data_IF_766423787158
#
_entry.id   IF_766423787158
#
_cell.length_a   1.000
_cell.length_b   1.000
_cell.length_c   1.000
_cell.angle_alpha   90.00
_cell.angle_beta   90.00
_cell.angle_gamma   90.00
#
_symmetry.space_group_name_H-M   'P 1'
#
loop_
_entity.id
_entity.type
_entity.pdbx_description
1 polymer ?
#
# COMPACT_ATOMS: atom_id res chain seq x y z
N UNK A 1 34.81 -9.98 28.36
CA UNK A 1 33.40 -9.52 27.32
C UNK A 1 33.91 -9.34 26.28
N UNK A 2 34.48 -10.43 25.12
CA UNK A 2 34.78 -10.19 23.87
C UNK A 2 33.02 -10.04 23.10
N UNK A 3 33.18 -8.60 22.16
CA UNK A 3 31.90 -7.96 21.03
C UNK A 3 32.52 -9.23 19.99
N UNK A 4 31.50 -10.60 20.17
CA UNK A 4 31.29 -11.38 19.08
C UNK A 4 31.19 -10.71 17.84
N UNK A 5 31.33 -10.14 16.79
CA UNK A 5 31.19 -10.46 15.31
C UNK A 5 30.55 -8.91 14.80
N UNK A 6 31.13 -8.17 13.82
CA UNK A 6 30.48 -7.53 12.73
C UNK A 6 29.75 -8.31 11.57
N UNK A 7 28.96 -8.82 12.07
CA UNK A 7 28.60 -9.81 10.91
C UNK A 7 27.65 -8.19 9.74
N UNK A 8 28.41 -8.22 9.00
CA UNK A 8 27.83 -7.25 8.03
C UNK A 8 26.74 -8.14 7.02
N UNK A 9 25.26 -7.97 7.91
CA UNK A 9 24.32 -8.46 6.91
C UNK A 9 24.03 -8.31 5.28
N UNK A 10 24.60 -6.86 5.11
CA UNK A 10 24.63 -6.72 3.62
C UNK A 10 25.49 -7.68 2.94
N UNK A 11 26.65 -7.90 3.15
CA UNK A 11 27.35 -8.45 2.38
C UNK A 11 26.66 -10.33 2.17
N UNK A 12 26.10 -10.54 2.96
CA UNK A 12 25.43 -12.05 2.87
C UNK A 12 23.80 -12.06 2.36
N UNK A 13 22.87 -10.87 2.75
CA UNK A 13 21.79 -10.77 1.87
C UNK A 13 21.27 -11.30 0.17
N UNK A 14 20.83 -11.82 0.18
CA UNK A 14 20.41 -12.47 -1.09
C UNK A 14 18.93 -11.63 -1.78
N UNK A 15 18.97 -11.09 -0.32
CA UNK A 15 17.28 -10.55 -1.57
C UNK A 15 17.43 -8.93 -1.67
N UNK A 16 17.04 -8.77 -2.89
CA UNK A 16 17.66 -7.23 -3.33
C UNK A 16 15.92 -6.55 -3.42
N UNK A 17 14.84 -7.50 -3.43
CA UNK A 17 13.36 -6.84 -3.43
C UNK A 17 12.50 -7.41 -2.54
N UNK A 18 11.11 -6.98 -2.38
CA UNK A 18 10.84 -7.74 -1.68
C UNK A 18 9.75 -9.01 -2.17
N UNK A 19 9.59 -10.23 -0.90
CA UNK A 19 9.08 -11.58 -1.27
C UNK A 19 7.74 -11.14 -2.22
N UNK A 20 7.28 -12.57 -2.85
CA UNK A 20 5.99 -12.49 -3.13
C UNK A 20 6.03 -11.98 -4.88
N UNK A 21 4.60 -11.87 -5.15
CA UNK A 21 4.81 -11.74 -6.72
C UNK A 21 5.04 -9.77 -7.13
N UNK A 22 5.88 -9.62 -8.22
CA UNK A 22 5.54 -8.17 -9.46
C UNK A 22 4.02 -8.29 -9.28
N UNK A 23 3.25 -7.69 -9.14
CA UNK A 23 1.72 -7.10 -9.74
C UNK A 23 1.77 -6.30 -9.84
N UNK A 24 3.19 -5.38 -9.98
CA UNK A 24 2.73 -3.76 -10.84
C UNK A 24 3.89 -3.26 -11.49
N UNK A 25 4.48 -3.13 -12.56
CA UNK A 25 5.43 -2.26 -13.29
C UNK A 25 4.86 -1.06 -13.86
N UNK A 26 5.22 0.14 -13.59
CA UNK A 26 5.65 1.19 -14.85
C UNK A 26 6.72 2.43 -14.42
N UNK A 27 7.87 2.19 -15.19
CA UNK A 27 9.08 3.23 -14.95
C UNK A 27 9.63 2.61 -14.31
N UNK A 28 10.49 3.31 -13.07
CA UNK A 28 10.70 2.75 -11.64
C UNK A 28 9.86 2.44 -10.61
N UNK A 29 8.71 2.55 -10.87
CA UNK A 29 7.65 2.27 -9.96
C UNK A 29 7.00 0.52 -10.16
N UNK A 30 7.66 -0.58 -8.83
CA UNK A 30 7.46 -1.58 -8.64
C UNK A 30 6.43 -1.97 -7.39
N UNK A 31 5.24 -2.35 -7.82
CA UNK A 31 4.29 -3.42 -6.15
C UNK A 31 4.45 -4.88 -6.23
N UNK A 32 5.10 -5.39 -5.28
CA UNK A 32 4.97 -6.44 -4.97
C UNK A 32 3.84 -6.82 -3.69
N UNK A 33 2.83 -7.95 -4.59
CA UNK A 33 2.00 -8.59 -3.31
C UNK A 33 2.47 -9.99 -2.57
N UNK A 34 2.32 -9.81 -1.67
CA UNK A 34 3.46 -10.30 -0.56
C UNK A 34 2.12 -10.99 0.94
N UNK A 35 2.17 -12.36 0.71
CA UNK A 35 1.03 -13.26 1.37
C UNK A 35 1.54 -13.25 3.28
N UNK A 36 1.34 -12.79 3.88
CA UNK A 36 1.44 -12.68 5.56
C UNK A 36 1.48 -14.30 6.17
N UNK A 37 0.92 -14.86 5.59
CA UNK A 37 1.15 -16.39 5.70
C UNK A 37 2.45 -16.74 5.25
N UNK A 38 2.62 -17.22 4.17
CA UNK A 38 3.72 -17.28 3.67
C UNK A 38 5.26 -16.80 3.76
N UNK A 39 5.53 -15.04 3.78
CA UNK A 39 6.00 -14.60 4.30
C UNK A 39 6.00 -13.52 5.86
N UNK A 40 6.28 -14.77 6.77
CA UNK A 40 5.65 -14.04 7.97
C UNK A 40 6.36 -13.34 8.10
N UNK A 41 8.46 -13.15 8.88
CA UNK A 41 9.11 -12.64 9.04
C UNK A 41 8.69 -11.33 8.39
N UNK A 42 9.34 -11.36 7.42
CA UNK A 42 9.33 -9.85 6.38
C UNK A 42 8.20 -9.28 6.68
N UNK A 43 6.84 -9.44 6.75
CA UNK A 43 5.81 -9.58 7.30
C UNK A 43 5.68 -8.36 8.44
N UNK A 44 6.01 -9.08 9.57
CA UNK A 44 6.33 -8.73 10.97
C UNK A 44 7.35 -7.86 10.97
N UNK A 45 8.59 -7.50 10.28
CA UNK A 45 9.80 -6.66 10.41
C UNK A 45 9.45 -5.37 9.78
N UNK A 46 8.26 -5.35 8.65
CA UNK A 46 7.57 -4.57 7.71
C UNK A 46 6.64 -3.76 8.95
N UNK A 47 5.58 -4.70 9.58
CA UNK A 47 5.05 -3.91 10.71
C UNK A 47 5.87 -3.08 11.83
N UNK A 48 6.82 -3.96 12.00
CA UNK A 48 7.54 -3.22 13.07
C UNK A 48 8.16 -1.77 12.59
N UNK A 49 8.66 -1.82 11.56
CA UNK A 49 8.95 -0.84 10.64
C UNK A 49 7.79 0.35 10.48
N UNK A 50 6.86 -0.09 10.46
CA UNK A 50 5.92 1.45 10.41
C UNK A 50 5.09 1.56 11.89
N UNK A 51 5.08 0.84 12.45
CA UNK A 51 4.70 1.35 14.19
C UNK A 51 5.98 2.34 14.56
N UNK A 52 6.72 2.50 13.87
CA UNK A 52 7.74 3.84 14.16
C UNK A 52 7.19 5.14 13.62
N UNK A 53 5.82 4.67 12.57
CA UNK A 53 5.42 5.78 12.21
C UNK A 53 4.16 6.24 12.35
N UNK A 54 3.75 4.45 12.74
CA UNK A 54 1.59 4.91 12.86
C UNK A 54 1.60 4.12 14.19
N UNK A 55 1.26 5.06 15.38
CA UNK A 55 0.97 5.32 16.70
C UNK A 55 -0.07 4.61 17.55
N UNK A 56 -0.91 4.17 16.16
CA UNK A 56 -2.22 3.59 16.08
C UNK A 56 -2.05 1.82 15.84
N UNK A 57 -1.23 1.60 15.41
CA UNK A 57 -0.66 0.41 14.81
C UNK A 57 -0.74 -1.21 15.71
N UNK A 58 -2.09 -1.41 15.69
CA UNK A 58 -1.96 -2.51 17.13
C UNK A 58 -1.82 -4.08 16.93
N UNK A 59 -1.70 -4.62 15.29
CA UNK A 59 -1.50 -5.81 14.91
C UNK A 59 -0.02 -5.38 14.34
N UNK A 60 1.36 -6.61 14.59
CA UNK A 60 2.27 -6.59 14.06
C UNK A 60 3.09 -7.50 14.04
N UNK A 61 2.35 -8.85 15.05
CA UNK A 61 3.08 -10.16 15.13
C UNK A 61 2.14 -11.22 14.46
N UNK A 62 0.90 -10.90 14.24
CA UNK A 62 -0.40 -11.60 13.60
C UNK A 62 -0.70 -11.20 12.49
N UNK A 63 0.12 -11.79 11.45
CA UNK A 63 0.51 -10.86 9.86
C UNK A 63 -0.30 -12.04 8.72
N UNK A 64 -0.51 -13.18 9.40
CA UNK A 64 -1.09 -14.23 8.63
C UNK A 64 -2.65 -13.59 7.75
N UNK A 65 -3.18 -13.19 8.51
CA UNK A 65 -4.47 -12.76 7.98
C UNK A 65 -4.77 -11.71 6.82
N UNK A 66 -3.17 -10.61 6.75
CA UNK A 66 -3.25 -9.86 5.62
C UNK A 66 -2.61 -10.31 4.42
N UNK A 67 -2.96 -9.25 3.65
CA UNK A 67 -1.65 -9.50 2.14
C UNK A 67 -1.27 -7.82 1.94
N UNK A 68 -0.20 -7.85 2.00
CA UNK A 68 0.98 -6.71 1.35
C UNK A 68 1.13 -5.96 0.72
N UNK A 69 0.79 -5.26 0.33
CA UNK A 69 0.90 -4.68 -0.93
C UNK A 69 2.60 -3.45 -1.43
N UNK A 70 3.69 -3.90 -1.34
CA UNK A 70 4.92 -3.30 -0.99
C UNK A 70 5.16 -2.90 -2.69
N UNK A 71 5.54 -1.39 -2.18
CA UNK A 71 5.85 -0.36 -3.42
C UNK A 71 7.78 -0.16 -3.03
N UNK A 72 8.46 0.04 -4.53
CA UNK A 72 9.80 -0.09 -4.03
C UNK A 72 10.16 0.51 -5.32
N UNK A 73 10.83 1.84 -5.78
CA UNK A 73 11.68 2.69 -6.51
C UNK A 73 12.96 1.43 -6.91
N UNK A 74 12.58 0.86 -7.85
CA UNK A 74 13.84 -0.18 -8.84
C UNK A 74 14.36 0.34 -10.69
N UNK A 75 15.05 0.88 -11.05
CA UNK A 75 15.67 1.47 -12.01
C UNK A 75 15.31 -0.22 -12.81
N UNK A 76 15.18 0.26 -13.96
CA UNK A 76 14.96 -0.81 -14.91
C UNK A 76 16.42 -1.69 -15.30
N UNK A 77 17.36 -1.32 -15.12
CA UNK A 77 18.52 -1.69 -15.56
C UNK A 77 18.51 -2.67 -13.99
N UNK A 78 18.71 -4.18 -14.51
CA UNK A 78 18.32 -5.31 -13.32
C UNK A 78 19.83 -5.41 -12.20
N UNK A 79 20.44 -4.52 -12.30
CA UNK A 79 21.64 -4.70 -11.41
C UNK A 79 21.58 -3.66 -10.25
N UNK A 80 20.22 -3.12 -9.90
CA UNK A 80 19.94 -2.26 -8.52
C UNK A 80 19.32 -2.51 -8.11
N UNK A 81 19.64 -2.39 -6.35
CA UNK A 81 18.68 -2.77 -5.79
C UNK A 81 17.40 -1.84 -5.20
N UNK A 82 16.20 -2.54 -5.49
CA UNK A 82 15.07 -1.85 -5.18
C UNK A 82 14.97 -1.03 -3.92
N UNK A 83 14.81 0.52 -3.38
CA UNK A 83 14.39 0.88 -2.42
C UNK A 83 12.83 0.90 -2.12
N UNK A 84 12.52 0.61 -1.34
CA UNK A 84 11.36 0.57 -0.34
C UNK A 84 11.05 1.95 -0.18
N UNK A 85 9.94 1.90 -0.65
CA UNK A 85 9.00 3.00 -0.58
C UNK A 85 7.93 3.57 0.40
N UNK A 86 7.13 2.41 0.28
CA UNK A 86 5.74 2.30 1.11
C UNK A 86 5.58 1.19 0.89
N UNK A 87 4.04 0.97 2.03
CA UNK A 87 3.16 -0.23 1.71
C UNK A 87 2.01 -0.51 1.96
N UNK A 88 0.86 -0.54 1.70
CA UNK A 88 -0.21 -0.71 2.37
C UNK A 88 -0.98 -2.55 2.57
N UNK A 89 -1.68 -2.90 3.56
CA UNK A 89 -2.05 -3.89 4.30
C UNK A 89 -3.66 -4.00 3.76
N UNK A 90 -3.93 -5.35 3.49
CA UNK A 90 -5.08 -5.27 3.72
C UNK A 90 -5.43 -6.75 4.00
N UNK A 91 -6.62 -6.68 4.79
CA UNK A 91 -7.36 -8.31 5.58
C UNK A 91 -7.75 -8.82 4.06
N UNK A 92 -6.97 -10.36 4.09
CA UNK A 92 -7.95 -11.07 3.29
C UNK A 92 -9.11 -11.24 3.22
N UNK A 93 -9.75 -11.49 4.42
CA UNK A 93 -11.52 -11.77 5.30
C UNK A 93 -11.69 -10.42 5.90
N UNK A 94 -11.95 -9.28 4.77
CA UNK A 94 -12.69 -8.18 6.24
C UNK A 94 -13.95 -8.85 6.31
N UNK A 95 -14.70 -8.54 7.05
CA UNK A 95 -15.99 -8.39 8.09
C UNK A 95 -16.45 -6.85 7.27
N UNK A 96 -15.84 -5.91 7.13
CA UNK A 96 -16.74 -4.54 6.98
C UNK A 96 -15.87 -4.04 5.20
N UNK A 97 -15.44 -4.79 4.46
CA UNK A 97 -15.20 -4.56 3.27
C UNK A 97 -13.97 -3.27 3.16
N UNK A 98 -13.12 -3.58 4.33
CA UNK A 98 -11.85 -2.27 4.56
C UNK A 98 -11.27 -3.40 3.26
N UNK A 99 -10.68 -2.07 2.51
CA UNK A 99 -9.73 -2.65 1.36
C UNK A 99 -8.65 -1.90 1.53
N UNK A 100 -8.08 -1.19 2.25
CA UNK A 100 -7.14 -0.73 3.01
C UNK A 100 -6.81 -0.76 4.83
N UNK A 101 -6.41 -1.87 5.07
CA UNK A 101 -6.16 -1.74 6.93
C UNK A 101 -4.94 -0.48 7.45
N UNK A 102 -3.68 -0.55 6.78
CA UNK A 102 -2.43 0.18 7.25
C UNK A 102 -1.92 0.50 5.74
N UNK A 103 -1.82 2.15 5.66
CA UNK A 103 -0.73 2.87 4.79
C UNK A 103 0.29 3.87 5.35
N UNK A 104 1.20 3.23 5.04
CA UNK A 104 2.74 3.31 5.17
C UNK A 104 3.81 3.93 3.69
N UNK A 105 4.24 5.56 3.85
CA UNK A 105 5.24 5.80 2.76
C UNK A 105 6.46 6.53 4.46
N UNK A 106 7.29 5.95 3.82
CA UNK A 106 8.68 6.07 4.16
C UNK A 106 8.84 7.74 4.49
N UNK A 107 9.15 8.64 5.53
CA UNK A 107 9.00 10.31 5.47
C UNK A 107 10.15 10.64 4.70
N UNK A 108 11.22 10.25 4.42
CA UNK A 108 12.29 10.56 2.68
C UNK A 108 11.51 10.63 1.45
N UNK A 109 10.25 9.47 1.51
CA UNK A 109 9.69 9.80 0.31
C UNK A 109 8.40 10.55 0.47
N UNK A 110 8.16 10.71 1.58
CA UNK A 110 6.74 12.01 1.72
C UNK A 110 6.31 13.22 0.53
N UNK A 111 5.37 13.30 0.31
CA UNK A 111 4.88 14.74 -0.29
C UNK A 111 5.23 14.70 -1.99
N UNK A 112 5.39 13.31 -2.71
CA UNK A 112 6.14 12.96 -4.22
C UNK A 112 4.88 12.20 -4.52
N UNK A 113 3.87 12.23 -3.95
CA UNK A 113 2.35 11.17 -4.42
C UNK A 113 2.29 10.08 -4.41
N UNK A 114 3.01 9.26 -4.02
CA UNK A 114 3.02 7.87 -3.89
C UNK A 114 2.04 7.33 -2.86
N UNK A 115 1.85 7.90 -1.43
CA UNK A 115 0.61 7.84 -1.24
C UNK A 115 -0.90 8.07 -1.75
N UNK A 116 -0.90 9.22 -2.93
CA UNK A 116 -1.82 8.78 -3.49
C UNK A 116 -2.12 7.81 -4.45
N UNK A 117 -0.73 7.32 -5.16
CA UNK A 117 -0.54 5.96 -5.70
C UNK A 117 -0.68 5.07 -4.78
N UNK A 118 -0.27 4.67 -3.89
CA UNK A 118 -1.12 3.69 -3.47
C UNK A 118 -2.54 3.48 -2.49
N UNK A 119 -3.24 4.59 -2.13
CA UNK A 119 -5.01 4.40 -2.42
C UNK A 119 -5.35 4.09 -3.78
N UNK A 120 -5.27 4.95 -4.30
CA UNK A 120 -5.26 4.52 -5.69
C UNK A 120 -5.07 3.26 -6.61
N UNK A 121 -4.37 2.78 -5.97
CA UNK A 121 -4.02 0.95 -6.26
C UNK A 121 -5.29 0.19 -5.28
N UNK A 122 -5.06 0.64 -4.16
CA UNK A 122 -6.58 -0.19 -3.34
C UNK A 122 -7.63 0.07 -3.52
N UNK A 123 -8.07 1.24 -4.57
CA UNK A 123 -9.45 1.16 -4.90
C UNK A 123 -9.17 0.21 -6.32
N UNK A 124 -8.04 0.63 -7.30
CA UNK A 124 -7.55 -0.53 -8.59
C UNK A 124 -8.16 -1.81 -8.50
N UNK A 125 -7.29 -2.66 -6.82
CA UNK A 125 -7.69 -3.71 -6.87
C UNK A 125 -9.68 -4.18 -6.30
N UNK A 126 -10.04 -3.16 -5.63
CA UNK A 126 -11.06 -3.58 -5.16
C UNK A 126 -12.08 -3.44 -6.70
N UNK A 127 -11.43 -2.83 -7.07
CA UNK A 127 -12.75 -2.81 -8.81
C UNK A 127 -12.10 -3.83 -9.52
N UNK A 128 -10.83 -4.72 -9.31
CA UNK A 128 -10.80 -5.76 -9.87
C UNK A 128 -11.73 -6.98 -9.29
N UNK A 129 -11.69 -6.99 -7.69
CA UNK A 129 -12.40 -7.77 -7.35
C UNK A 129 -13.99 -7.85 -7.21
N UNK A 130 -14.33 -6.97 -8.11
CA UNK A 130 -16.00 -6.53 -8.56
C UNK A 130 -16.39 -6.08 -6.90
N UNK A 131 -15.77 -5.05 -5.84
CA UNK A 131 -16.17 -4.66 -4.64
C UNK A 131 -15.77 -3.10 -4.58
N UNK A 132 -17.13 -2.59 -3.75
CA UNK A 132 -16.77 -1.19 -3.08
C UNK A 132 -15.41 -1.61 -1.86
N UNK A 133 -14.80 -0.21 -1.88
CA UNK A 133 -13.38 -0.14 -0.50
C UNK A 133 -13.83 0.72 0.19
N UNK A 134 -13.19 0.69 1.35
CA UNK A 134 -13.13 2.21 1.99
C UNK A 134 -11.68 2.18 3.16
N UNK A 135 -11.08 2.47 3.34
CA UNK A 135 -10.15 2.36 4.82
C UNK A 135 -10.39 1.65 5.93
N UNK A 136 -10.11 1.29 6.87
CA UNK A 136 -9.99 1.34 7.90
C UNK A 136 -10.09 2.63 9.03
N UNK A 137 -11.25 2.29 9.83
CA UNK A 137 -11.10 3.59 10.72
C UNK A 137 -10.42 3.58 12.45
N UNK A 138 -10.14 3.82 12.83
CA UNK A 138 -10.30 5.61 12.35
C UNK A 138 -8.71 5.61 11.63
N UNK A 139 -8.85 6.52 10.80
CA UNK A 139 -7.93 7.11 9.85
C UNK A 139 -6.94 8.19 10.88
N UNK A 140 -5.55 8.11 11.02
CA UNK A 140 -4.70 9.23 11.06
C UNK A 140 -4.70 10.07 10.77
N UNK A 141 -4.78 11.17 11.44
CA UNK A 141 -4.46 12.97 10.46
C UNK A 141 -4.29 13.30 9.08
N UNK A 142 -2.89 12.35 8.92
CA UNK A 142 -2.11 13.09 7.52
C UNK A 142 -3.01 11.54 6.56
N UNK A 143 -3.20 10.39 7.20
CA UNK A 143 -4.41 9.60 6.27
C UNK A 143 -5.07 9.62 5.84
N UNK A 144 -6.21 10.97 6.99
CA UNK A 144 -7.91 11.49 6.35
C UNK A 144 -7.15 12.91 5.61
N UNK A 145 -6.60 13.66 5.33
CA UNK A 145 -6.48 14.57 4.71
C UNK A 145 -5.96 13.57 2.96
N UNK A 146 -4.87 12.61 2.97
CA UNK A 146 -4.40 12.08 2.07
C UNK A 146 -5.59 11.83 1.30
N UNK A 147 -6.61 11.02 1.98
CA UNK A 147 -7.68 10.35 1.73
C UNK A 147 -8.79 11.23 0.95
N UNK A 148 -8.95 12.60 1.46
CA UNK A 148 -10.07 13.55 1.49
C UNK A 148 -9.54 14.17 0.09
N UNK A 149 -7.77 14.41 0.00
CA UNK A 149 -7.81 14.76 -1.32
C UNK A 149 -7.66 14.40 -2.53
N UNK A 150 -7.60 12.62 -2.51
CA UNK A 150 -7.85 11.86 -3.62
C UNK A 150 -9.02 12.09 -3.76
N UNK A 151 -10.44 11.46 -2.90
CA UNK A 151 -11.68 11.55 -3.00
C UNK A 151 -12.33 12.70 -3.85
N UNK A 152 -11.87 14.08 -3.02
CA UNK A 152 -12.20 15.56 -3.83
C UNK A 152 -11.83 15.55 -5.04
N UNK A 153 -10.50 15.38 -5.40
CA UNK A 153 -10.31 14.87 -7.17
C UNK A 153 -10.18 13.96 -8.02
N UNK A 154 -11.04 12.54 -7.34
CA UNK A 154 -11.52 11.97 -8.33
C UNK A 154 -13.13 11.97 -8.60
N UNK A 155 -14.00 12.71 -7.09
CA UNK A 155 -14.99 13.38 -7.77
C UNK A 155 -15.03 14.67 -8.70
N UNK A 156 -14.17 15.29 -8.74
CA UNK A 156 -14.06 16.51 -9.70
C UNK A 156 -14.06 15.72 -11.06
N UNK A 157 -12.82 14.96 -11.17
CA UNK A 157 -12.45 14.24 -12.22
C UNK A 157 -13.80 13.38 -13.01
N UNK A 158 -14.62 12.66 -12.01
CA UNK A 158 -15.68 12.29 -12.70
C UNK A 158 -17.14 13.54 -12.92
N UNK A 159 -17.28 14.63 -12.86
CA UNK A 159 -17.95 15.75 -12.71
C UNK A 159 -17.81 16.23 -14.56
N UNK A 160 -16.62 16.26 -14.35
CA UNK A 160 -15.29 17.11 -15.12
C UNK A 160 -15.70 16.10 -16.85
N UNK A 161 -16.19 14.52 -16.48
CA UNK A 161 -16.15 13.41 -17.41
C UNK A 161 -17.41 13.37 -17.90
N UNK A 162 -18.45 13.80 -17.04
CA UNK A 162 -19.84 13.78 -16.88
C UNK A 162 -20.63 14.52 -18.47
N UNK A 163 -21.20 14.00 -19.68
CA UNK A 163 -21.67 14.63 -20.83
C UNK A 163 -23.00 14.89 -19.97
N UNK A 164 -23.40 14.48 -19.22
CA UNK A 164 -24.80 14.37 -18.45
C UNK A 164 -25.61 15.12 -18.07
N UNK A 165 -26.03 16.24 -17.39
CA UNK A 165 -26.63 17.33 -16.68
C UNK A 165 -26.70 16.28 -15.04
N UNK A 166 -26.93 15.65 -14.92
CA UNK A 166 -26.97 14.99 -13.69
C UNK A 166 -26.33 13.28 -13.28
N UNK A 167 -26.02 13.14 -11.82
CA UNK A 167 -25.01 12.39 -11.73
C UNK A 167 -25.39 11.41 -10.64
N UNK A 168 -25.71 10.46 -10.57
CA UNK A 168 -26.40 9.66 -8.99
C UNK A 168 -24.97 9.22 -8.23
N UNK A 169 -24.78 8.95 -7.07
CA UNK A 169 -23.80 9.00 -6.29
C UNK A 169 -23.59 7.54 -6.72
N UNK A 170 -24.54 6.45 -6.79
CA UNK A 170 -24.41 4.86 -7.03
C UNK A 170 -23.63 4.69 -8.66
N UNK A 171 -24.06 6.09 -9.51
CA UNK A 171 -23.30 5.78 -10.80
C UNK A 171 -21.83 6.41 -10.12
N UNK A 172 -21.50 7.37 -9.75
CA UNK A 172 -20.24 7.79 -8.97
C UNK A 172 -19.76 6.48 -8.65
N UNK A 173 -19.84 5.89 -7.45
CA UNK A 173 -19.18 4.48 -6.90
C UNK A 173 -18.97 3.79 -7.73
N UNK A 174 -19.88 3.45 -8.78
CA UNK A 174 -19.48 2.46 -9.66
C UNK A 174 -18.63 2.98 -10.56
N UNK A 175 -18.54 3.83 -10.70
CA UNK A 175 -17.49 4.72 -11.57
C UNK A 175 -15.86 4.43 -11.01
N UNK A 176 -15.78 4.40 -9.99
CA UNK A 176 -14.63 4.19 -9.50
C UNK A 176 -14.84 2.84 -8.41
N UNK A 177 -15.19 1.89 -8.48
CA UNK A 177 -15.89 0.65 -7.69
C UNK A 177 -16.08 -0.49 -8.87
N UNK A 178 -16.32 -0.77 -10.56
CA UNK A 178 -16.88 -1.64 -10.86
C UNK A 178 -16.13 -1.07 -12.49
N UNK A 179 -15.78 -2.06 -13.38
CA UNK A 179 -15.48 -2.33 -14.84
C UNK A 179 -16.58 -2.34 -15.30
#
# INVERSE_FOLDING_TARGET
>A
MRLLTNFDCQAVCQMTFPPGNEIYRHGNIAVFEVDGNNDKIYCQNLCLLSRLFLLHKTLYYDVEPFMFYVMILRPQSASVEGDFVGYFSKEKNSGHNYNLSCIMVLPVFQRRGFGRFLIELSYALSRREGKTGSPEKPLTEHGRAAYMAYWKSSVIRRLSLADSKSITIKGTTRFYCQC
#
